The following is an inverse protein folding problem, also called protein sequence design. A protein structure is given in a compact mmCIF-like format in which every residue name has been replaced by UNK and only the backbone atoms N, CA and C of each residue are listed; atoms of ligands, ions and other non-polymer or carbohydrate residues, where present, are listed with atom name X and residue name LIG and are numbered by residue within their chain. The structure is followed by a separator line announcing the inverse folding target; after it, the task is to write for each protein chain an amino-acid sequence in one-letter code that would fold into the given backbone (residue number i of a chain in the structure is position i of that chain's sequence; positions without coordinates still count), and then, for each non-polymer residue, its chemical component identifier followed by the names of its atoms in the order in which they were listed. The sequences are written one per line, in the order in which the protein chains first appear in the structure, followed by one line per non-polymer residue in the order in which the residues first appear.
data_IF_351851896155
#
_entry.id   IF_351851896155
#
_cell.length_a   1.000
_cell.length_b   1.000
_cell.length_c   1.000
_cell.angle_alpha   90.00
_cell.angle_beta   90.00
_cell.angle_gamma   90.00
#
_symmetry.space_group_name_H-M   'P 1'
#
loop_
_entity.id
_entity.type
_entity.pdbx_description
1 polymer ?
#
# COMPACT_ATOMS: atom_id res chain seq x y z
N UNK A 1 69.34 21.99 46.71
CA UNK A 1 68.00 22.02 46.69
C UNK A 1 67.38 22.75 45.27
N UNK A 2 67.55 21.40 44.02
CA UNK A 2 67.44 21.70 43.00
C UNK A 2 66.76 20.98 42.19
N UNK A 3 66.06 19.73 42.89
CA UNK A 3 65.79 18.68 41.82
C UNK A 3 63.61 18.36 41.63
N UNK A 4 63.36 19.33 42.25
CA UNK A 4 62.10 19.27 42.50
C UNK A 4 61.33 20.14 41.40
N UNK A 5 61.68 21.20 40.92
CA UNK A 5 61.43 22.23 39.88
C UNK A 5 61.24 21.71 38.69
N UNK A 6 62.15 20.66 38.13
CA UNK A 6 62.52 19.88 36.72
C UNK A 6 61.01 18.68 36.85
N UNK A 7 60.60 18.23 37.55
CA UNK A 7 59.96 16.93 37.66
C UNK A 7 58.11 17.68 37.60
N UNK A 8 57.78 19.18 38.02
CA UNK A 8 56.42 20.01 37.90
C UNK A 8 56.68 20.31 36.15
N UNK A 9 57.46 20.42 35.83
CA UNK A 9 57.72 21.15 34.54
C UNK A 9 57.17 20.01 33.29
N UNK A 10 58.01 19.27 33.63
CA UNK A 10 57.74 18.04 32.76
C UNK A 10 56.21 17.33 32.94
N UNK A 11 55.63 16.96 34.39
CA UNK A 11 54.27 16.44 34.50
C UNK A 11 53.14 17.30 33.44
N UNK A 12 53.95 18.34 33.27
CA UNK A 12 52.56 19.27 32.52
C UNK A 12 52.06 19.62 31.08
N UNK A 13 53.44 19.53 30.48
CA UNK A 13 53.61 18.73 29.18
C UNK A 13 53.23 17.59 28.62
N UNK A 14 53.02 16.78 29.60
CA UNK A 14 52.90 15.42 29.29
C UNK A 14 51.31 15.48 29.38
N UNK A 15 50.81 16.31 30.07
CA UNK A 15 49.36 16.17 30.48
C UNK A 15 48.79 17.12 28.81
N UNK A 16 49.60 18.05 28.42
CA UNK A 16 49.09 18.43 27.16
C UNK A 16 48.63 18.06 26.33
N UNK A 17 50.04 17.14 26.18
CA UNK A 17 50.19 16.08 24.70
C UNK A 17 49.09 14.81 24.84
N UNK A 18 49.07 14.33 26.03
CA UNK A 18 47.63 13.72 26.18
C UNK A 18 46.54 14.42 25.31
N UNK A 19 46.10 15.40 26.13
CA UNK A 19 44.54 16.17 25.64
C UNK A 19 44.97 16.33 24.61
N UNK A 20 45.85 16.84 23.59
CA UNK A 20 45.85 17.42 22.26
C UNK A 20 45.94 15.58 21.41
N UNK A 21 46.38 14.66 22.20
CA UNK A 21 46.31 13.63 21.32
C UNK A 21 44.74 12.99 21.18
N UNK A 22 44.01 13.16 22.25
CA UNK A 22 42.72 12.49 22.50
C UNK A 22 42.07 13.41 21.82
N UNK A 23 41.76 14.83 21.69
CA UNK A 23 41.49 15.49 20.92
C UNK A 23 41.13 14.97 19.51
N UNK A 24 42.97 14.93 19.26
CA UNK A 24 42.74 14.86 17.03
C UNK A 24 42.34 12.88 17.11
N UNK A 25 42.46 12.53 18.06
CA UNK A 25 41.73 10.91 17.52
C UNK A 25 40.43 11.22 17.54
N UNK A 26 39.49 12.13 18.45
CA UNK A 26 38.25 12.15 18.51
C UNK A 26 37.57 13.22 16.89
N UNK A 27 38.38 13.84 16.60
CA UNK A 27 38.01 14.69 15.25
C UNK A 27 38.62 13.62 14.03
N UNK A 28 39.56 12.58 14.34
CA UNK A 28 39.42 11.76 12.60
C UNK A 28 38.53 10.77 13.07
N UNK A 29 37.96 9.99 14.00
CA UNK A 29 36.80 9.50 14.35
C UNK A 29 35.47 9.85 13.93
N UNK A 30 35.10 11.28 14.61
CA UNK A 30 33.94 11.85 13.50
C UNK A 30 34.03 12.40 12.62
N UNK A 31 35.61 12.73 12.12
CA UNK A 31 35.16 12.69 10.63
C UNK A 31 35.07 11.72 9.41
N UNK A 32 35.64 10.22 10.21
CA UNK A 32 35.65 8.53 9.23
C UNK A 32 33.87 8.43 9.81
N UNK A 33 33.29 8.74 10.96
CA UNK A 33 31.63 8.72 10.59
C UNK A 33 30.62 9.34 10.04
N UNK A 34 31.52 10.98 9.46
CA UNK A 34 30.80 11.38 8.22
C UNK A 34 30.74 11.01 7.13
N UNK A 35 32.45 10.78 7.05
CA UNK A 35 32.83 10.31 5.82
C UNK A 35 32.11 8.90 5.12
N UNK A 36 31.55 8.30 5.67
CA UNK A 36 30.74 7.18 5.25
C UNK A 36 30.02 7.34 4.20
N UNK A 37 30.41 6.75 2.98
CA UNK A 37 29.44 6.73 1.80
C UNK A 37 28.02 6.44 2.49
N UNK A 38 26.70 7.13 2.34
CA UNK A 38 25.71 7.41 2.06
C UNK A 38 25.21 6.19 0.84
N UNK A 39 25.33 5.02 1.30
CA UNK A 39 24.64 4.06 0.16
C UNK A 39 23.64 4.15 -0.29
N UNK A 40 23.68 5.31 -1.53
CA UNK A 40 22.31 5.79 -1.93
C UNK A 40 21.94 4.31 -2.56
N UNK A 41 20.91 3.74 -2.18
CA UNK A 41 20.16 2.70 -2.47
C UNK A 41 19.61 2.84 -3.69
N UNK A 42 20.37 3.26 -5.03
CA UNK A 42 19.53 3.27 -5.92
C UNK A 42 18.10 2.22 -5.94
N UNK A 43 16.58 3.29 -5.82
CA UNK A 43 15.19 2.94 -5.95
C UNK A 43 15.74 3.02 -7.51
N UNK A 44 16.09 1.71 -7.80
CA UNK A 44 15.30 1.32 -9.13
C UNK A 44 13.63 1.96 -9.37
N UNK A 45 13.34 2.74 -10.23
CA UNK A 45 12.17 3.43 -10.40
C UNK A 45 11.64 2.13 -11.24
N UNK A 46 10.84 1.71 -10.29
CA UNK A 46 9.11 1.77 -9.94
C UNK A 46 8.64 2.48 -8.76
N UNK A 47 8.10 3.29 -8.75
CA UNK A 47 7.27 4.06 -7.82
C UNK A 47 6.49 2.98 -7.98
N UNK A 48 6.62 2.45 -6.87
CA UNK A 48 5.62 1.25 -5.84
C UNK A 48 4.77 2.46 -5.02
N UNK A 49 3.57 3.03 -5.51
CA UNK A 49 2.49 4.05 -5.32
C UNK A 49 2.68 3.69 -3.75
N UNK A 50 2.61 4.52 -2.92
CA UNK A 50 2.41 4.29 -1.37
C UNK A 50 0.82 3.32 -1.37
N UNK A 51 1.42 2.17 -0.68
CA UNK A 51 0.04 1.24 -0.51
C UNK A 51 -0.37 0.03 -0.73
N UNK A 52 0.55 -0.10 -2.73
CA UNK A 52 0.71 -1.03 -3.15
C UNK A 52 1.68 -2.26 -3.26
N UNK A 53 1.08 -3.86 -2.55
CA UNK A 53 2.20 -4.60 -2.24
C UNK A 53 1.60 -6.28 -3.10
N UNK A 54 3.00 -6.83 -3.62
CA UNK A 54 2.86 -7.59 -4.27
C UNK A 54 2.53 -9.12 -3.26
N UNK A 55 1.57 -9.86 -3.32
CA UNK A 55 1.37 -10.78 -2.02
C UNK A 55 0.98 -12.17 -2.98
N UNK A 56 1.23 -13.10 -2.00
CA UNK A 56 0.44 -14.51 -2.57
C UNK A 56 -0.10 -15.19 -1.63
N UNK A 57 -1.29 -15.10 -1.71
CA UNK A 57 -2.28 -15.83 -0.26
C UNK A 57 -3.55 -16.13 -1.05
N UNK A 58 -4.18 -17.27 -0.93
CA UNK A 58 -5.12 -17.22 -0.93
C UNK A 58 -6.68 -16.57 -0.94
N UNK A 59 -7.47 -15.99 -1.75
CA UNK A 59 -8.89 -15.60 -2.11
C UNK A 59 -9.97 -15.94 -1.31
N UNK A 60 -10.69 -15.41 -0.18
CA UNK A 60 -11.80 -16.29 0.61
C UNK A 60 -12.60 -15.76 -0.75
N UNK A 61 -13.18 -17.45 -0.86
CA UNK A 61 -14.66 -17.47 -1.52
C UNK A 61 -15.74 -16.02 -0.85
N UNK A 62 -16.57 -15.82 -1.79
CA UNK A 62 -17.92 -15.05 -1.32
C UNK A 62 -19.14 -15.04 -2.25
N UNK A 63 -20.16 -15.46 -1.71
CA UNK A 63 -21.39 -15.45 -2.29
C UNK A 63 -21.91 -14.24 -1.52
N UNK A 64 -22.75 -13.07 -2.46
CA UNK A 64 -22.99 -11.81 -1.56
C UNK A 64 -24.44 -11.77 -2.78
N UNK A 65 -25.20 -11.01 -2.23
CA UNK A 65 -26.30 -10.50 -2.26
C UNK A 65 -26.18 -9.16 -3.53
N UNK A 66 -26.86 -9.18 -4.54
CA UNK A 66 -26.43 -7.72 -5.25
C UNK A 66 -27.09 -6.69 -4.64
N UNK A 67 -26.21 -5.36 -4.59
CA UNK A 67 -26.40 -4.31 -4.05
C UNK A 67 -28.04 -3.55 -4.93
N UNK A 68 -28.12 -4.12 -5.74
CA UNK A 68 -28.92 -3.49 -7.12
C UNK A 68 -29.65 -5.03 -7.80
N UNK A 69 -30.87 -4.89 -8.48
CA UNK A 69 -31.09 -5.88 -9.53
C UNK A 69 -31.17 -7.29 -9.19
N UNK A 70 -31.61 -7.30 -8.05
CA UNK A 70 -31.89 -8.96 -7.02
C UNK A 70 -30.40 -10.36 -7.64
N UNK A 71 -30.66 -11.37 -7.29
CA UNK A 71 -29.59 -12.03 -7.23
C UNK A 71 -28.08 -12.13 -6.32
N UNK A 72 -27.20 -12.52 -6.85
CA UNK A 72 -25.73 -12.53 -5.65
C UNK A 72 -24.80 -12.53 -7.16
N UNK A 73 -23.74 -11.89 -6.22
CA UNK A 73 -22.11 -11.90 -6.45
C UNK A 73 -21.55 -13.33 -5.98
N UNK A 74 -20.80 -13.90 -7.04
CA UNK A 74 -20.70 -14.78 -6.61
C UNK A 74 -19.28 -14.89 -7.16
N UNK A 75 -17.86 -15.12 -6.71
CA UNK A 75 -16.11 -15.07 -6.99
C UNK A 75 -16.25 -16.29 -8.16
N UNK A 76 -16.75 -17.25 -7.65
CA UNK A 76 -16.95 -18.41 -8.51
C UNK A 76 -17.10 -18.05 -9.79
N UNK A 77 -18.01 -17.44 -10.09
CA UNK A 77 -18.66 -16.84 -11.36
C UNK A 77 -17.92 -16.04 -12.08
N UNK A 78 -16.59 -15.37 -11.80
CA UNK A 78 -15.42 -14.79 -12.11
C UNK A 78 -14.62 -14.90 -12.94
N UNK A 79 -14.34 -16.71 -12.34
CA UNK A 79 -13.26 -17.54 -13.14
C UNK A 79 -13.11 -17.19 -14.50
N UNK A 80 -11.64 -17.52 -14.91
CA UNK A 80 -11.07 -17.74 -16.34
C UNK A 80 -10.60 -15.97 -16.65
N UNK A 81 -10.74 -15.08 -15.79
CA UNK A 81 -10.63 -13.63 -16.17
C UNK A 81 -9.59 -13.25 -14.78
N UNK A 82 -9.13 -12.18 -14.81
CA UNK A 82 -8.43 -11.69 -13.34
C UNK A 82 -10.06 -11.17 -12.70
N UNK A 83 -9.83 -11.13 -11.25
CA UNK A 83 -10.44 -9.83 -10.54
C UNK A 83 -10.07 -8.37 -10.24
N UNK A 84 -10.68 -7.81 -10.30
CA UNK A 84 -10.17 -6.43 -9.40
C UNK A 84 -11.76 -6.48 -8.20
N UNK A 85 -11.35 -6.85 -6.65
CA UNK A 85 -12.15 -6.87 -5.96
C UNK A 85 -11.99 -5.38 -4.71
N UNK A 86 -12.77 -4.80 -4.90
CA UNK A 86 -12.48 -3.33 -4.34
C UNK A 86 -13.50 -3.02 -3.30
N UNK A 87 -13.08 -3.08 -2.25
CA UNK A 87 -14.25 -2.70 -0.78
C UNK A 87 -14.09 -1.14 -0.42
N UNK A 88 -15.00 -0.88 -0.22
CA UNK A 88 -15.49 0.61 -0.05
C UNK A 88 -17.22 0.74 0.93
N UNK A 89 -17.14 2.24 1.00
CA UNK A 89 -18.92 2.64 1.90
C UNK A 89 -19.30 3.69 1.32
N UNK A 90 -20.42 3.99 1.44
CA UNK A 90 -20.88 5.66 0.75
C UNK A 90 -20.23 6.48 1.65
N UNK A 91 -19.90 6.45 3.08
CA UNK A 91 -20.08 7.53 3.34
C UNK A 91 -17.83 7.65 3.70
N UNK A 92 -17.19 6.71 3.16
CA UNK A 92 -15.59 6.98 3.25
C UNK A 92 -15.34 7.82 2.20
N UNK A 93 -14.58 8.91 2.16
CA UNK A 93 -14.28 10.03 1.66
C UNK A 93 -13.22 9.77 0.47
N UNK A 94 -12.37 8.96 0.85
CA UNK A 94 -11.26 8.67 -0.10
C UNK A 94 -12.08 7.72 -0.85
N UNK A 95 -12.98 6.85 -0.87
CA UNK A 95 -14.01 5.95 -1.81
C UNK A 95 -14.40 6.25 -3.05
N UNK A 96 -15.05 7.51 -2.21
CA UNK A 96 -15.82 8.71 -3.19
C UNK A 96 -15.02 9.35 -4.19
N UNK A 97 -13.65 9.62 -3.92
CA UNK A 97 -12.41 10.00 -4.78
C UNK A 97 -12.00 9.23 -5.68
N UNK A 98 -12.06 7.85 -5.60
CA UNK A 98 -11.35 6.73 -6.16
C UNK A 98 -12.63 6.39 -6.94
N UNK A 99 -13.39 5.69 -6.79
CA UNK A 99 -14.75 5.54 -7.46
C UNK A 99 -14.80 5.45 -8.97
N UNK A 100 -14.64 6.86 -9.49
CA UNK A 100 -15.44 7.53 -10.75
C UNK A 100 -13.82 6.98 -12.18
N UNK A 101 -12.93 6.80 -11.14
CA UNK A 101 -11.44 6.28 -11.78
C UNK A 101 -11.01 5.12 -11.49
N UNK A 102 -12.14 4.26 -10.78
CA UNK A 102 -11.90 3.03 -11.03
C UNK A 102 -13.24 2.83 -11.92
N UNK A 103 -14.39 3.16 -11.82
CA UNK A 103 -15.24 2.91 -12.77
C UNK A 103 -14.86 3.38 -14.36
N UNK A 104 -14.50 4.00 -14.65
CA UNK A 104 -13.59 4.39 -16.07
C UNK A 104 -12.89 3.50 -16.62
N UNK A 105 -11.17 3.14 -15.67
CA UNK A 105 -10.68 2.01 -15.99
C UNK A 105 -11.46 0.51 -16.26
N UNK A 106 -12.22 0.11 -15.44
CA UNK A 106 -13.28 -0.57 -15.42
C UNK A 106 -13.90 -1.25 -17.23
N UNK A 107 -14.02 0.13 -17.13
CA UNK A 107 -14.74 0.48 -18.87
C UNK A 107 -13.53 0.22 -20.26
N UNK A 108 -12.71 0.76 -19.92
CA UNK A 108 -11.46 0.45 -20.84
C UNK A 108 -11.33 -0.28 -20.84
N UNK A 109 -10.92 -1.70 -19.57
CA UNK A 109 -10.45 -2.33 -20.23
C UNK A 109 -11.36 -3.67 -20.50
N UNK A 110 -12.24 -3.57 -20.27
CA UNK A 110 -13.65 -3.89 -20.68
C UNK A 110 -13.76 -5.36 -19.98
N UNK A 111 -14.53 -6.80 -21.07
CA UNK A 111 -13.96 -7.90 -20.50
C UNK A 111 -12.86 -8.60 -20.55
N UNK A 112 -11.53 -8.05 -20.11
CA UNK A 112 -10.13 -8.10 -20.13
C UNK A 112 -9.94 -8.56 -19.03
N UNK A 113 -10.65 -7.89 -17.61
CA UNK A 113 -10.68 -7.73 -16.21
C UNK A 113 -12.31 -7.81 -15.59
N UNK A 114 -12.89 -8.44 -14.88
CA UNK A 114 -13.72 -8.63 -13.89
C UNK A 114 -13.36 -7.57 -12.74
N UNK A 115 -14.58 -6.48 -12.43
CA UNK A 115 -14.28 -6.00 -11.62
C UNK A 115 -15.53 -6.20 -10.67
N UNK A 116 -15.39 -5.88 -9.42
CA UNK A 116 -16.48 -6.16 -8.26
C UNK A 116 -16.39 -5.12 -7.54
N UNK A 117 -17.36 -4.25 -6.71
CA UNK A 117 -17.28 -3.26 -5.62
C UNK A 117 -17.42 -4.42 -4.25
N UNK A 118 -17.27 -4.41 -3.16
CA UNK A 118 -17.69 -4.95 -2.31
C UNK A 118 -18.22 -3.69 -1.06
N UNK A 119 -19.13 -3.18 -1.52
CA UNK A 119 -19.91 -2.03 -0.05
C UNK A 119 -20.37 -3.00 1.04
N UNK A 120 -19.32 -2.57 1.90
CA UNK A 120 -18.88 -2.78 3.46
C UNK A 120 -19.98 -2.49 4.21
N UNK A 121 -20.56 -2.36 5.34
CA UNK A 121 -20.88 -1.75 6.44
C UNK A 121 -21.74 -0.95 6.39
N UNK A 122 -22.65 -0.72 5.23
CA UNK A 122 -23.48 0.49 4.91
C UNK A 122 -24.66 0.17 4.54
N UNK A 123 -25.40 1.50 4.46
CA UNK A 123 -26.85 1.39 4.51
C UNK A 123 -27.24 1.63 2.66
N UNK A 124 -27.69 0.05 2.64
CA UNK A 124 -28.07 -0.36 1.35
C UNK A 124 -28.81 1.50 0.53
N UNK A 125 -29.65 2.14 0.54
CA UNK A 125 -29.64 2.96 -0.19
C UNK A 125 -28.68 4.31 -0.49
N UNK A 126 -27.91 4.51 1.06
CA UNK A 126 -26.85 5.15 0.92
C UNK A 126 -25.55 4.53 -0.51
N UNK A 127 -25.60 3.45 -0.54
CA UNK A 127 -24.48 3.04 -1.45
C UNK A 127 -25.21 3.14 -2.94
N UNK A 128 -26.24 2.67 -3.06
CA UNK A 128 -26.78 2.73 -3.96
C UNK A 128 -27.14 4.38 -4.58
N UNK A 129 -27.13 5.46 -4.05
CA UNK A 129 -27.41 6.65 -4.49
C UNK A 129 -25.72 6.93 -4.37
N UNK A 130 -24.78 5.97 -3.88
CA UNK A 130 -23.62 6.22 -4.37
C UNK A 130 -22.94 5.50 -5.49
N UNK A 131 -23.45 4.51 -6.16
CA UNK A 131 -23.49 3.97 -7.04
C UNK A 131 -23.90 4.98 -8.32
N UNK A 132 -25.11 5.20 -8.31
CA UNK A 132 -25.22 6.17 -9.28
C UNK A 132 -24.55 7.17 -9.24
N UNK A 133 -24.43 8.32 -8.74
CA UNK A 133 -23.60 9.37 -8.01
C UNK A 133 -22.27 9.65 -8.80
N UNK A 134 -21.82 8.23 -8.63
CA UNK A 134 -19.86 8.05 -8.99
C UNK A 134 -20.41 7.14 -10.24
N UNK A 135 -21.12 6.98 -10.89
CA UNK A 135 -21.32 6.04 -12.17
C UNK A 135 -20.49 5.05 -12.16
N UNK A 136 -20.77 4.27 -11.09
CA UNK A 136 -20.00 3.05 -10.79
C UNK A 136 -21.30 1.35 -11.87
N UNK A 137 -20.48 0.86 -12.99
CA UNK A 137 -21.05 0.54 -13.36
C UNK A 137 -20.82 -1.10 -14.66
N UNK A 138 -20.00 -1.60 -13.13
CA UNK A 138 -19.55 -2.91 -12.78
C UNK A 138 -20.35 -3.50 -11.33
N UNK A 139 -20.37 -4.94 -11.41
CA UNK A 139 -20.71 -5.23 -10.07
C UNK A 139 -20.65 -4.80 -8.94
N UNK A 140 -21.66 -5.19 -7.80
CA UNK A 140 -21.39 -4.16 -6.88
C UNK A 140 -22.70 -5.77 -5.63
N UNK A 141 -21.37 -6.02 -4.74
CA UNK A 141 -21.95 -6.86 -3.63
C UNK A 141 -22.56 -5.90 -2.77
N UNK A 142 -22.99 -6.55 -1.75
CA UNK A 142 -23.51 -5.71 -0.46
C UNK A 142 -23.02 -7.14 0.87
N UNK A 143 -21.98 -6.49 1.53
CA UNK A 143 -21.52 -7.00 2.57
C UNK A 143 -22.29 -6.29 3.54
N UNK A 144 -23.61 -6.36 4.22
CA UNK A 144 -23.93 -4.89 5.77
C UNK A 144 -23.22 -5.06 6.62
N UNK A 145 -22.61 -6.46 6.81
CA UNK A 145 -21.62 -6.64 8.17
C UNK A 145 -20.62 -7.01 8.22
N UNK A 146 -20.05 -6.67 7.07
CA UNK A 146 -18.44 -6.47 6.59
C UNK A 146 -17.90 -7.84 7.32
N UNK A 147 -18.88 -9.14 6.65
CA UNK A 147 -18.30 -10.25 7.30
C UNK A 147 -17.29 -10.79 6.03
N UNK A 148 -17.73 -10.31 4.67
CA UNK A 148 -16.36 -10.52 3.49
C UNK A 148 -15.02 -9.66 3.89
N UNK A 149 -14.82 -8.25 4.74
CA UNK A 149 -14.34 -7.55 4.59
C UNK A 149 -13.52 -8.53 5.44
N UNK A 150 -13.88 -8.51 6.84
CA UNK A 150 -13.20 -9.41 7.54
C UNK A 150 -12.69 -10.46 7.50
N UNK A 151 -13.43 -11.40 6.47
CA UNK A 151 -12.00 -12.26 6.09
C UNK A 151 -11.42 -12.26 4.71
N UNK A 152 -11.40 -10.60 3.93
CA UNK A 152 -10.56 -10.08 3.08
C UNK A 152 -9.32 -10.06 4.36
N UNK A 153 -9.54 -9.47 5.33
CA UNK A 153 -8.87 -8.47 6.28
C UNK A 153 -8.43 -7.49 6.29
N UNK A 154 -9.46 -6.86 6.29
CA UNK A 154 -9.73 -5.15 5.29
C UNK A 154 -9.76 -3.96 6.62
N UNK A 155 -8.61 -3.75 6.59
CA UNK A 155 -8.02 -2.87 7.85
C UNK A 155 -8.76 -1.51 7.67
N UNK A 156 -9.29 -1.34 6.36
CA UNK A 156 -9.44 0.16 6.38
C UNK A 156 -10.21 0.36 5.29
N UNK A 157 -10.92 1.34 4.77
CA UNK A 157 -11.69 1.91 2.99
C UNK A 157 -10.90 2.97 2.56
N UNK A 158 -10.49 3.00 1.28
CA UNK A 158 -10.95 1.94 0.66
C UNK A 158 -9.74 0.71 0.59
N UNK A 159 -9.59 -0.29 -0.04
CA UNK A 159 -8.63 -1.48 -0.07
C UNK A 159 -9.26 -2.23 -1.02
N UNK A 160 -8.21 -2.55 -2.12
CA UNK A 160 -8.75 -3.28 -3.40
C UNK A 160 -7.81 -4.32 -4.05
N UNK A 161 -8.05 -5.31 -3.73
CA UNK A 161 -7.42 -6.99 -4.06
C UNK A 161 -7.32 -7.52 -5.62
N UNK A 162 -6.32 -7.90 -6.11
CA UNK A 162 -5.82 -7.90 -7.40
C UNK A 162 -5.99 -9.53 -7.26
N UNK A 163 -6.93 -10.43 -7.84
CA UNK A 163 -7.25 -12.02 -8.42
C UNK A 163 -6.68 -12.55 -9.68
N UNK A 164 -5.79 -13.40 -9.32
CA UNK A 164 -5.68 -14.39 -10.70
C UNK A 164 -6.47 -14.77 -11.26
N UNK A 165 -6.46 -14.98 -12.66
CA UNK A 165 -7.58 -15.96 -13.54
C UNK A 165 -7.95 -17.02 -12.59
N UNK A 166 -7.76 -17.65 -11.92
CA UNK A 166 -8.14 -18.98 -11.08
C UNK A 166 -9.36 -18.26 -10.04
N UNK A 167 -9.20 -16.99 -9.79
CA UNK A 167 -10.58 -16.06 -8.60
C UNK A 167 -9.93 -17.03 -7.49
N UNK A 168 -9.24 -17.80 -6.75
CA UNK A 168 -8.50 -18.10 -5.90
C UNK A 168 -7.15 -17.93 -5.31
N UNK A 169 -6.63 -16.99 -6.03
CA UNK A 169 -5.60 -16.45 -5.78
C UNK A 169 -5.21 -14.69 -5.58
N UNK A 170 -5.30 -14.38 -4.32
CA UNK A 170 -4.51 -12.81 -4.62
C UNK A 170 -3.27 -12.83 -4.87
N UNK A 171 -2.89 -11.80 -5.88
CA UNK A 171 -1.66 -12.10 -6.51
C UNK A 171 -0.81 -10.28 -6.28
N UNK A 172 -1.99 -9.05 -5.76
CA UNK A 172 -1.73 -7.68 -4.94
C UNK A 172 -2.96 -7.31 -4.48
N UNK A 173 -2.41 -6.43 -3.69
CA UNK A 173 -3.80 -5.37 -2.57
C UNK A 173 -2.87 -3.97 -3.07
N UNK A 174 -4.03 -3.23 -3.02
CA UNK A 174 -3.90 -2.11 -2.76
C UNK A 174 -4.65 -1.34 -1.40
N UNK A 175 -3.72 -0.88 -0.66
CA UNK A 175 -4.19 0.17 0.77
C UNK A 175 -5.15 1.70 -0.37
N UNK A 176 -5.56 1.84 0.65
CA UNK A 176 -6.30 3.57 0.34
C UNK A 176 -6.07 3.32 -1.22
N UNK A 177 -6.45 4.97 -1.49
CA UNK A 177 -6.92 5.13 -2.87
C UNK A 177 -6.56 4.74 -4.09
N UNK A 178 -7.24 4.44 -4.94
CA UNK A 178 -6.57 4.67 -6.56
C UNK A 178 -6.70 5.82 -7.37
N UNK A 179 -5.72 6.00 -8.15
CA UNK A 179 -5.90 6.71 -9.21
C UNK A 179 -6.33 5.73 -10.55
N UNK A 180 -6.48 6.51 -11.72
CA UNK A 180 -6.65 5.75 -12.59
C UNK A 180 -5.11 5.55 -13.31
N UNK A 181 -4.46 6.29 -13.21
CA UNK A 181 -2.83 5.91 -13.98
C UNK A 181 -2.27 5.21 -13.22
N UNK A 182 -2.75 5.02 -11.53
CA UNK A 182 -1.82 3.96 -10.74
C UNK A 182 -2.45 2.50 -11.12
N UNK A 183 -4.09 2.62 -11.11
CA UNK A 183 -4.59 1.50 -11.30
C UNK A 183 -4.35 0.67 -12.51
N UNK A 184 -3.84 1.57 -13.70
CA UNK A 184 -3.80 0.91 -15.51
C UNK A 184 -2.02 0.44 -15.07
N UNK A 185 -1.35 0.65 -14.62
CA UNK A 185 -0.56 0.49 -14.44
C UNK A 185 0.08 -0.65 -13.44
N UNK A 186 -0.76 -1.29 -12.60
CA UNK A 186 -0.97 -2.25 -11.84
C UNK A 186 -1.51 -3.22 -13.02
N UNK A 187 -2.70 -3.18 -13.34
CA UNK A 187 -3.42 -4.45 -14.32
C UNK A 187 -2.41 -4.22 -15.58
N UNK A 188 -1.41 -3.41 -15.93
CA UNK A 188 -0.26 -3.88 -17.14
C UNK A 188 0.54 -4.60 -16.11
N UNK A 189 1.22 -4.61 -15.50
CA UNK A 189 1.88 -5.65 -14.24
C UNK A 189 2.06 -6.66 -14.13
N UNK A 190 0.33 -6.56 -14.07
CA UNK A 190 -0.15 -7.94 -13.05
C UNK A 190 -0.38 -8.44 -14.52
N UNK A 191 -1.47 -8.08 -15.18
CA UNK A 191 -1.95 -9.39 -16.07
C UNK A 191 -1.66 -9.22 -17.47
N UNK A 192 -1.18 -7.86 -18.09
CA UNK A 192 -0.47 -7.61 -19.63
C UNK A 192 -2.07 -6.84 -20.35
N UNK A 193 -2.65 -5.98 -19.71
CA UNK A 193 -4.26 -5.45 -20.15
C UNK A 193 -3.43 -3.84 -19.66
#
# INVERSE_FOLDING_TARGET
MHYSWFRAVAAQHWRAIIVATCVAAIVVAAALIWSRPTTSVSASAGQASAGYAQVNRPAPAFDLPRLQGGGTVRLSALRGRPVVVNFWSSSCGPCQKESPAIARVARAVGDKVSFVGIDTADLRNAAIAFVKKKHVDYSVAYDPQGSIASRYRVPGLPETFFLARSGTQIVGLQLGALTATHLTAILHNLYGV
#
